data_IF_358118055988
#
_entry.id   IF_358118055988
#
_cell.length_a   1.000
_cell.length_b   1.000
_cell.length_c   1.000
_cell.angle_alpha   90.00
_cell.angle_beta   90.00
_cell.angle_gamma   90.00
#
_symmetry.space_group_name_H-M   'P 1'
#
loop_
_entity.id
_entity.type
_entity.pdbx_description
1 polymer ?
#
# COMPACT_ATOMS: atom_id res chain seq x y z
N UNK A 1 -20.07 -53.92 33.84
CA UNK A 1 -20.92 -52.91 33.27
C UNK A 1 -19.68 -51.57 33.52
N UNK A 2 -20.43 -50.67 32.65
CA UNK A 2 -19.76 -49.79 31.68
C UNK A 2 -18.55 -48.81 32.03
N UNK A 3 -17.25 -48.73 31.79
CA UNK A 3 -16.30 -47.51 32.56
C UNK A 3 -16.63 -46.62 31.02
N UNK A 4 -16.99 -45.29 31.74
CA UNK A 4 -16.87 -44.19 31.17
C UNK A 4 -16.31 -43.13 31.13
N UNK A 5 -15.33 -43.32 30.21
CA UNK A 5 -14.09 -42.09 30.15
C UNK A 5 -14.57 -40.79 29.61
N UNK A 6 -15.02 -39.89 29.84
CA UNK A 6 -15.18 -38.72 29.30
C UNK A 6 -14.02 -37.70 28.94
N UNK A 7 -13.78 -37.76 28.04
CA UNK A 7 -12.25 -36.97 27.28
C UNK A 7 -12.73 -35.47 26.83
N UNK A 8 -12.19 -34.69 27.61
CA UNK A 8 -11.74 -33.33 27.31
C UNK A 8 -11.50 -33.30 25.67
N UNK A 9 -12.21 -32.14 25.31
CA UNK A 9 -11.83 -30.97 24.10
C UNK A 9 -11.85 -29.68 24.36
N UNK A 10 -10.27 -29.47 24.49
CA UNK A 10 -10.40 -27.92 24.63
C UNK A 10 -10.48 -27.49 23.07
N UNK A 11 -10.95 -26.79 22.76
CA UNK A 11 -10.88 -25.80 21.76
C UNK A 11 -9.70 -24.94 21.69
N UNK A 12 -8.95 -25.06 21.51
CA UNK A 12 -7.79 -23.75 21.09
C UNK A 12 -7.78 -22.70 20.08
N UNK A 13 -8.60 -22.01 20.14
CA UNK A 13 -8.44 -21.55 19.26
C UNK A 13 -7.22 -20.26 18.86
N UNK A 14 -6.76 -21.07 18.29
CA UNK A 14 -5.18 -19.98 17.53
C UNK A 14 -5.41 -19.13 16.85
N UNK A 15 -5.64 -17.93 17.03
CA UNK A 15 -5.53 -16.83 16.59
C UNK A 15 -4.07 -16.49 16.27
N UNK A 16 -3.75 -16.85 15.23
CA UNK A 16 -2.77 -16.43 14.56
C UNK A 16 -2.68 -14.69 14.23
N UNK A 17 -1.75 -14.01 15.23
CA UNK A 17 -0.94 -12.99 14.80
C UNK A 17 -1.21 -12.74 13.13
N UNK A 18 -1.47 -11.65 12.31
CA UNK A 18 -1.53 -11.00 11.05
C UNK A 18 -0.49 -10.63 11.26
N UNK A 19 0.80 -11.03 10.00
CA UNK A 19 2.02 -10.59 10.20
C UNK A 19 1.31 -9.20 9.43
N UNK A 20 1.96 -8.03 9.88
CA UNK A 20 1.56 -6.32 8.93
C UNK A 20 2.92 -6.95 8.19
N UNK A 21 2.49 -7.16 6.80
CA UNK A 21 3.92 -6.96 6.05
C UNK A 21 3.86 -5.57 5.82
N UNK A 22 3.42 -4.72 5.41
CA UNK A 22 3.48 -3.23 5.51
C UNK A 22 4.17 -3.00 6.25
N UNK A 23 4.54 -3.20 7.36
CA UNK A 23 4.95 -2.45 8.95
C UNK A 23 6.60 -2.19 7.77
N UNK A 24 6.70 -3.08 7.09
CA UNK A 24 8.77 -2.71 6.51
C UNK A 24 9.26 -3.08 7.69
N UNK A 25 11.04 -2.56 6.78
CA UNK A 25 11.63 -2.46 7.52
C UNK A 25 12.26 -1.31 7.68
N UNK A 26 11.85 0.15 8.49
CA UNK A 26 12.21 1.20 8.79
C UNK A 26 13.32 2.01 9.28
N UNK A 27 14.47 1.03 8.92
CA UNK A 27 15.68 1.23 9.76
C UNK A 27 16.83 1.90 8.43
N UNK A 28 16.13 2.13 7.10
CA UNK A 28 16.63 2.74 5.95
C UNK A 28 15.91 4.20 5.47
N UNK A 29 16.17 5.23 5.89
CA UNK A 29 15.25 6.51 5.14
C UNK A 29 15.37 6.32 3.82
N UNK A 30 14.02 5.99 3.43
CA UNK A 30 13.64 6.36 2.22
C UNK A 30 14.04 7.90 1.19
N UNK A 31 13.74 7.96 -0.09
CA UNK A 31 13.49 9.32 -0.50
C UNK A 31 12.43 10.09 -0.69
N UNK A 32 11.42 9.58 -0.22
CA UNK A 32 9.95 10.28 0.15
C UNK A 32 9.32 10.78 1.21
N UNK A 33 8.56 12.04 1.35
CA UNK A 33 8.01 12.64 2.45
C UNK A 33 6.41 12.32 1.81
N UNK A 34 5.61 11.88 2.66
CA UNK A 34 4.25 11.51 2.39
C UNK A 34 3.70 12.82 2.82
N UNK A 35 2.75 14.01 2.19
CA UNK A 35 2.31 14.75 2.58
C UNK A 35 1.10 14.92 3.06
N UNK A 36 -0.07 13.94 2.53
CA UNK A 36 -1.08 14.37 2.47
C UNK A 36 -1.62 12.83 2.35
N UNK A 37 -2.98 12.49 3.53
CA UNK A 37 -3.90 11.36 2.90
C UNK A 37 -5.31 11.75 2.65
N UNK A 38 -5.62 11.27 1.94
CA UNK A 38 -7.38 11.65 1.43
C UNK A 38 -7.35 10.48 1.20
N UNK A 39 -8.88 9.86 2.31
CA UNK A 39 -9.71 8.65 2.12
C UNK A 39 -10.78 9.12 0.83
N UNK A 40 -10.85 8.10 -0.25
CA UNK A 40 -11.59 7.53 -1.18
C UNK A 40 -12.19 6.01 -1.05
N UNK A 41 -12.26 5.63 0.22
CA UNK A 41 -12.82 3.92 0.58
C UNK A 41 -14.26 4.29 -0.32
N UNK A 42 -15.00 5.47 0.27
CA UNK A 42 -16.16 4.78 0.23
C UNK A 42 -16.19 5.46 -1.32
N UNK A 43 -15.80 6.32 -1.99
CA UNK A 43 -15.96 6.27 -3.76
C UNK A 43 -14.97 5.36 -4.52
N UNK A 44 -14.20 4.58 -4.36
CA UNK A 44 -13.91 3.77 -5.11
C UNK A 44 -14.91 2.59 -5.47
N UNK A 45 -14.74 2.51 -6.98
CA UNK A 45 -15.97 1.51 -7.52
C UNK A 45 -15.70 -0.45 -6.91
N UNK A 46 -14.50 -0.35 -6.21
CA UNK A 46 -14.13 -1.89 -5.68
C UNK A 46 -12.69 -1.35 -5.06
N UNK A 47 -13.26 -1.16 -3.84
CA UNK A 47 -11.47 -0.62 -2.49
C UNK A 47 -10.72 -1.58 -2.72
N UNK A 48 -9.76 -1.67 -2.50
CA UNK A 48 -8.92 -3.45 -2.36
C UNK A 48 -9.37 -3.86 -0.73
N UNK A 49 -9.20 -5.05 -0.41
CA UNK A 49 -8.95 -5.51 1.36
C UNK A 49 -7.40 -5.10 1.58
N UNK A 50 -7.34 -5.49 2.67
CA UNK A 50 -6.04 -4.80 3.49
C UNK A 50 -5.42 -6.04 3.44
N UNK A 51 -6.06 -7.41 2.93
CA UNK A 51 -5.07 -8.61 2.56
C UNK A 51 -4.60 -8.68 1.25
N UNK A 52 -5.32 -7.97 0.28
CA UNK A 52 -4.95 -7.41 -0.86
C UNK A 52 -3.65 -6.74 -1.06
N UNK A 53 -3.41 -5.68 -0.15
CA UNK A 53 -2.75 -4.53 0.36
C UNK A 53 -1.11 -5.37 0.39
N UNK A 54 -1.51 -6.50 1.83
CA UNK A 54 -0.38 -7.17 2.10
C UNK A 54 0.22 -8.07 1.35
N UNK A 55 -0.14 -8.46 0.62
CA UNK A 55 0.12 -9.03 -1.21
C UNK A 55 1.00 -8.21 -1.71
N UNK A 56 0.54 -6.99 -1.92
CA UNK A 56 1.51 -5.79 -2.91
C UNK A 56 2.70 -5.78 -2.21
N UNK A 57 2.07 -5.59 -0.49
CA UNK A 57 3.77 -5.45 -0.05
C UNK A 57 4.67 -6.51 -0.05
N UNK A 58 4.15 -7.62 0.42
CA UNK A 58 5.05 -8.99 -0.15
C UNK A 58 6.16 -8.71 -1.50
N UNK A 59 5.22 -8.50 -2.66
CA UNK A 59 5.69 -8.38 -4.03
C UNK A 59 6.76 -6.87 -3.66
N UNK A 60 6.55 -6.18 -3.72
CA UNK A 60 7.73 -4.70 -3.38
C UNK A 60 8.62 -5.24 -2.62
N UNK A 61 8.70 -5.81 -1.38
CA UNK A 61 9.55 -6.23 -0.70
C UNK A 61 10.16 -7.40 -1.03
N UNK A 62 9.93 -7.90 -1.83
CA UNK A 62 10.63 -9.46 -2.36
C UNK A 62 11.47 -9.17 -3.53
N UNK A 63 11.22 -7.72 -4.11
CA UNK A 63 12.26 -6.85 -5.20
C UNK A 63 13.22 -6.60 -4.70
N UNK A 64 14.41 -6.01 -5.87
CA UNK A 64 15.93 -5.16 -5.25
C UNK A 64 15.72 -4.39 -6.06
N UNK A 65 15.54 -3.03 -4.89
CA UNK A 65 16.16 -1.69 -5.72
C UNK A 65 14.94 -0.98 -5.76
N UNK A 66 15.20 0.32 -6.00
CA UNK A 66 14.11 1.79 -6.16
C UNK A 66 13.69 1.45 -7.60
N UNK A 67 12.16 1.95 -7.32
CA UNK A 67 11.27 1.98 -8.33
C UNK A 67 11.49 3.20 -8.32
N UNK A 68 11.76 3.26 -10.07
CA UNK A 68 12.04 4.72 -11.17
C UNK A 68 10.25 4.90 -11.46
N UNK A 69 10.01 6.24 -11.23
CA UNK A 69 8.89 7.12 -11.38
C UNK A 69 9.45 8.09 -12.48
N UNK A 70 9.17 7.66 -13.90
CA UNK A 70 9.09 8.63 -15.32
C UNK A 70 7.70 9.23 -15.36
N UNK A 71 8.05 10.72 -15.54
CA UNK A 71 7.20 10.92 -16.39
C UNK A 71 7.38 12.06 -17.68
N UNK A 72 8.86 11.56 -18.39
CA UNK A 72 9.25 12.06 -18.92
C UNK A 72 8.85 11.37 -20.59
N UNK A 73 7.85 12.26 -21.44
CA UNK A 73 7.35 12.65 -22.58
C UNK A 73 5.64 11.81 -22.34
N UNK A 74 5.59 11.88 -21.15
CA UNK A 74 4.22 11.28 -20.99
C UNK A 74 3.49 12.86 -20.73
N UNK A 75 1.78 12.42 -21.37
CA UNK A 75 0.72 13.28 -21.57
C UNK A 75 0.43 14.32 -20.10
N UNK A 76 -0.20 14.73 -19.54
CA UNK A 76 -1.04 15.03 -18.24
C UNK A 76 -1.93 14.46 -18.04
N UNK A 77 -1.81 14.27 -16.72
CA UNK A 77 -2.72 13.01 -16.01
C UNK A 77 -2.25 11.50 -15.96
N UNK A 78 -1.09 11.45 -16.90
CA UNK A 78 -0.58 9.92 -16.81
C UNK A 78 -0.57 9.51 -15.24
N UNK A 79 -0.04 8.55 -15.08
CA UNK A 79 -0.46 7.72 -13.77
C UNK A 79 0.43 6.31 -14.10
N UNK A 80 1.83 6.26 -13.09
CA UNK A 80 3.00 5.20 -13.60
C UNK A 80 2.08 4.17 -12.36
N UNK A 81 1.48 3.35 -12.84
CA UNK A 81 1.21 2.16 -11.73
C UNK A 81 2.13 0.73 -11.46
N UNK A 82 2.22 0.68 -10.28
CA UNK A 82 2.62 -0.84 -10.02
C UNK A 82 1.86 -1.55 -9.75
N UNK A 83 1.58 -2.25 -10.63
CA UNK A 83 0.33 -3.15 -10.28
C UNK A 83 1.37 -4.88 -10.22
N UNK A 84 1.68 -5.08 -9.13
CA UNK A 84 2.66 -6.57 -8.59
C UNK A 84 1.12 -7.62 -7.99
N UNK A 85 0.06 -6.68 -7.66
CA UNK A 85 -1.18 -7.49 -7.22
C UNK A 85 -2.29 -6.54 -6.90
N UNK A 86 -3.56 -7.03 -6.63
CA UNK A 86 -4.49 -6.21 -6.85
C UNK A 86 -5.04 -4.92 -6.16
N UNK A 87 -4.58 -4.65 -4.83
CA UNK A 87 -3.88 -3.71 -4.70
C UNK A 87 -3.03 -2.86 -4.95
N UNK A 88 -3.13 -1.92 -5.55
CA UNK A 88 -2.24 -1.27 -6.58
C UNK A 88 -1.47 0.24 -6.29
N UNK A 89 -0.57 0.58 -6.41
CA UNK A 89 -0.25 1.81 -5.85
C UNK A 89 0.03 2.37 -7.31
N UNK A 90 0.31 4.11 -7.72
CA UNK A 90 0.34 4.46 -8.64
C UNK A 90 1.10 5.84 -8.44
N UNK A 91 1.88 6.70 -9.01
CA UNK A 91 2.46 7.87 -8.70
C UNK A 91 2.42 8.80 -10.25
N UNK A 92 1.24 9.75 -10.56
CA UNK A 92 1.33 11.07 -11.15
C UNK A 92 2.00 12.09 -10.91
N UNK A 93 1.94 12.96 -11.97
CA UNK A 93 2.46 14.58 -11.51
C UNK A 93 1.84 15.06 -11.04
N UNK A 94 2.12 16.09 -9.67
CA UNK A 94 1.38 16.91 -8.78
C UNK A 94 0.96 18.26 -10.00
N UNK A 95 0.16 18.89 -9.90
CA UNK A 95 -0.15 20.48 -10.34
C UNK A 95 1.20 20.88 -10.41
N UNK A 96 1.72 21.53 -11.84
CA UNK A 96 2.52 22.83 -11.47
C UNK A 96 3.74 22.00 -11.55
N UNK A 97 4.48 20.74 -11.17
CA UNK A 97 5.34 20.21 -12.12
C UNK A 97 5.72 20.41 -13.26
N UNK A 98 7.18 20.49 -13.54
CA UNK A 98 7.93 19.99 -15.34
C UNK A 98 7.10 19.21 -15.70
N UNK A 99 7.31 19.23 -17.13
CA UNK A 99 6.86 17.62 -17.77
C UNK A 99 7.33 16.65 -17.58
N UNK A 100 8.95 17.04 -18.13
CA UNK A 100 9.97 15.84 -18.09
C UNK A 100 10.70 16.21 -17.00
N UNK A 101 10.49 14.74 -15.76
CA UNK A 101 11.05 14.80 -14.46
C UNK A 101 10.75 13.38 -14.06
N UNK A 102 12.19 12.33 -13.60
CA UNK A 102 12.07 11.34 -12.94
C UNK A 102 12.42 11.37 -11.44
N UNK A 103 12.33 10.45 -10.72
CA UNK A 103 12.52 10.57 -9.33
C UNK A 103 12.91 8.63 -8.84
N UNK A 104 13.35 8.61 -7.58
CA UNK A 104 13.81 7.01 -7.57
C UNK A 104 12.42 7.04 -6.11
N UNK A 105 11.90 5.71 -6.05
CA UNK A 105 10.96 5.59 -4.66
C UNK A 105 11.89 4.08 -4.09
N UNK A 106 11.98 4.47 -2.79
CA UNK A 106 12.46 3.05 -1.69
C UNK A 106 11.41 2.35 -2.00
N UNK A 107 11.39 1.35 -1.58
CA UNK A 107 10.56 -0.12 -1.79
C UNK A 107 9.53 -0.16 -0.64
N UNK A 108 10.58 0.72 0.71
CA UNK A 108 10.10 1.32 2.30
C UNK A 108 9.23 2.22 1.84
N UNK A 109 8.84 3.14 1.36
CA UNK A 109 8.61 4.60 1.19
C UNK A 109 7.13 3.95 -0.06
N UNK A 110 6.83 3.40 -0.51
CA UNK A 110 5.89 3.01 -0.91
C UNK A 110 4.95 2.18 -0.21
N UNK A 111 5.41 0.77 0.85
CA UNK A 111 5.28 -0.03 1.95
C UNK A 111 4.40 0.81 3.28
N UNK A 112 5.60 1.97 3.29
CA UNK A 112 4.86 2.71 4.49
C UNK A 112 3.65 3.63 4.34
N UNK A 113 3.45 4.29 2.63
CA UNK A 113 1.92 4.59 2.11
C UNK A 113 0.80 3.07 2.28
N UNK A 114 1.20 2.20 1.88
CA UNK A 114 0.34 1.14 2.12
C UNK A 114 0.12 0.71 3.27
N UNK A 115 1.25 0.86 4.42
CA UNK A 115 0.37 0.22 5.73
C UNK A 115 -0.50 2.12 6.50
N UNK A 116 0.24 3.00 5.76
CA UNK A 116 -0.66 4.16 6.93
C UNK A 116 -2.01 3.93 6.17
N UNK A 117 -2.18 3.86 4.75
CA UNK A 117 -3.83 3.46 4.33
C UNK A 117 -4.18 2.67 5.19
N UNK A 118 -3.82 1.76 5.00
CA UNK A 118 -4.33 0.77 5.93
C UNK A 118 -4.56 0.50 7.58
N UNK A 119 -3.96 1.18 8.43
CA UNK A 119 -4.23 1.69 9.73
C UNK A 119 -5.15 2.75 9.56
N UNK A 120 -5.16 4.01 8.80
CA UNK A 120 -6.05 4.75 9.10
C UNK A 120 -7.95 4.42 8.64
N UNK A 121 -7.40 3.81 7.81
CA UNK A 121 -8.80 3.70 6.34
C UNK A 121 -9.65 1.98 6.78
N UNK A 122 -8.95 1.18 6.88
CA UNK A 122 -9.64 -0.13 7.13
C UNK A 122 -10.23 -0.07 8.21
N UNK A 123 -10.35 0.10 9.54
CA UNK A 123 -11.21 0.05 10.48
C UNK A 123 -12.23 0.82 10.14
N UNK A 124 -12.86 1.55 9.00
CA UNK A 124 -13.59 2.65 8.71
C UNK A 124 -14.35 1.71 7.83
N UNK A 125 -13.99 0.68 7.05
CA UNK A 125 -14.75 0.29 5.83
C UNK A 125 -14.20 -0.87 5.99
N UNK A 126 -14.30 -1.75 6.78
CA UNK A 126 -14.80 -3.31 7.20
C UNK A 126 -13.57 -4.14 6.47
N UNK A 127 -11.83 -3.24 6.85
CA UNK A 127 -11.00 -3.90 5.96
C UNK A 127 -10.68 -3.57 4.81
N UNK A 128 -11.74 -2.76 3.92
CA UNK A 128 -10.81 -2.58 2.51
C UNK A 128 -10.64 -1.25 2.33
N UNK A 129 -9.85 -0.48 1.62
CA UNK A 129 -8.89 0.71 1.60
C UNK A 129 -9.22 1.59 0.39
N UNK A 130 -9.13 2.55 0.05
CA UNK A 130 -8.54 3.38 -1.35
C UNK A 130 -8.10 4.78 -0.98
N UNK A 131 -7.15 5.21 -1.34
CA UNK A 131 -6.43 6.53 -0.60
C UNK A 131 -5.76 7.49 -2.02
N UNK A 132 -5.56 8.56 -1.67
CA UNK A 132 -4.71 9.32 -2.56
C UNK A 132 -4.12 10.78 -1.91
N UNK A 133 -3.17 11.25 -2.38
CA UNK A 133 -2.32 12.11 -1.35
C UNK A 133 -1.46 13.04 -2.45
N UNK A 134 -0.48 13.69 -1.43
CA UNK A 134 0.58 14.12 -2.00
C UNK A 134 2.02 13.94 -1.53
N UNK A 135 2.86 13.56 -2.19
CA UNK A 135 4.42 13.28 -1.67
C UNK A 135 5.48 13.82 -2.59
N UNK A 136 6.52 13.94 -1.27
CA UNK A 136 7.97 15.11 -1.98
C UNK A 136 8.55 13.91 -2.37
N UNK A 137 8.99 13.51 -3.58
CA UNK A 137 10.48 12.97 -3.58
C UNK A 137 11.40 13.57 -3.96
N UNK A 138 12.75 13.65 -3.76
CA UNK A 138 13.86 14.18 -3.95
C UNK A 138 13.73 15.54 -4.30
N UNK A 139 12.87 16.35 -3.67
CA UNK A 139 12.45 17.75 -4.37
C UNK A 139 11.35 18.13 -4.82
N UNK A 140 10.62 16.81 -5.54
CA UNK A 140 9.54 17.03 -6.53
C UNK A 140 8.35 16.86 -6.15
N UNK A 141 7.21 17.30 -6.09
CA UNK A 141 5.95 16.76 -5.74
C UNK A 141 5.59 16.14 -6.41
N UNK A 142 5.09 14.71 -5.94
CA UNK A 142 4.21 13.59 -6.86
C UNK A 142 2.64 13.85 -6.56
N UNK A 143 1.37 13.04 -7.43
CA UNK A 143 0.63 12.61 -6.51
C UNK A 143 0.71 11.10 -5.98
N UNK A 144 0.31 10.49 -5.15
CA UNK A 144 -0.03 8.96 -5.44
C UNK A 144 -1.23 8.52 -5.09
N UNK A 145 -1.56 7.21 -5.30
CA UNK A 145 -3.12 6.72 -5.03
C UNK A 145 -2.87 5.23 -5.14
N UNK A 146 -3.32 4.17 -4.14
CA UNK A 146 -3.72 3.29 -3.68
C UNK A 146 -5.47 2.77 -4.10
N UNK A 147 -5.41 2.02 -5.26
CA UNK A 147 -6.48 1.63 -5.34
C UNK A 147 -6.50 0.25 -6.15
N UNK A 148 -7.32 -0.05 -6.41
CA UNK A 148 -7.74 -1.75 -7.26
C UNK A 148 -7.33 -1.03 -9.00
N UNK A 149 -6.25 -1.93 -9.50
CA UNK A 149 -5.51 -2.14 -10.85
C UNK A 149 -6.03 -3.14 -11.61
N UNK A 150 -6.71 -3.96 -11.01
CA UNK A 150 -7.14 -6.02 -12.11
C UNK A 150 -8.17 -5.83 -13.16
#
# INVERSE_FOLDING_TARGET
MRASILLVGLLSTITGAQINLCAGQKGTPGHCDTITFVDRTATSTRPPTTAECQDTCRGILSDAGDWVVDFTGHPDGYRQVLNIAACGFSMGRAPGEPKDYQFNMDNQDIVDILDEVSKRFAPLYSGRVAAEGIITCQGRNATWAVDYYR
#
